data_IF_541882076235
#
_entry.id   IF_541882076235
#
_cell.length_a   1.000
_cell.length_b   1.000
_cell.length_c   1.000
_cell.angle_alpha   90.00
_cell.angle_beta   90.00
_cell.angle_gamma   90.00
#
_symmetry.space_group_name_H-M   'P 1'
#
loop_
_entity.id
_entity.type
_entity.pdbx_description
1 polymer ?
#
# COMPACT_ATOMS: atom_id res chain seq x y z
N UNK A 1 17.86 -8.20 -39.68
CA UNK A 1 17.33 -6.43 -39.33
C UNK A 1 16.31 -6.60 -38.49
N UNK A 2 16.57 -6.34 -37.32
CA UNK A 2 15.35 -6.05 -36.36
C UNK A 2 15.55 -5.80 -35.24
N UNK A 3 17.02 -6.16 -34.64
CA UNK A 3 17.22 -6.03 -33.15
C UNK A 3 17.15 -4.78 -32.92
N UNK A 4 17.33 -3.22 -33.85
CA UNK A 4 17.28 -2.37 -33.40
C UNK A 4 16.27 -1.75 -32.84
N UNK A 5 15.10 -2.17 -33.64
CA UNK A 5 13.41 -1.58 -33.71
C UNK A 5 13.01 -1.92 -32.54
N UNK A 6 13.28 -3.50 -31.76
CA UNK A 6 12.64 -4.29 -30.72
C UNK A 6 13.45 -3.26 -29.04
N UNK A 7 14.86 -2.98 -29.15
CA UNK A 7 15.85 -2.22 -28.58
C UNK A 7 15.07 -1.02 -28.11
N UNK A 8 14.98 0.09 -29.10
CA UNK A 8 14.00 1.01 -29.01
C UNK A 8 12.77 0.91 -28.43
N UNK A 9 12.30 0.16 -28.58
CA UNK A 9 10.72 -0.06 -28.34
C UNK A 9 10.72 -0.33 -26.64
N UNK A 10 11.85 -1.24 -26.34
CA UNK A 10 12.30 -1.63 -24.81
C UNK A 10 12.97 -0.41 -23.49
N UNK A 11 13.51 0.41 -25.16
CA UNK A 11 13.65 2.17 -24.10
C UNK A 11 12.53 2.77 -24.21
N UNK A 12 11.61 2.99 -25.13
CA UNK A 12 10.31 3.85 -24.92
C UNK A 12 9.66 3.54 -23.87
N UNK A 13 9.08 1.91 -23.88
CA UNK A 13 8.20 1.77 -22.68
C UNK A 13 8.65 1.80 -21.61
N UNK A 14 10.38 1.57 -21.03
CA UNK A 14 10.91 1.63 -19.52
C UNK A 14 10.60 3.34 -19.45
N UNK A 15 11.09 4.45 -20.45
CA UNK A 15 11.23 5.59 -19.84
C UNK A 15 9.14 6.13 -19.71
N UNK A 16 8.43 5.82 -20.42
CA UNK A 16 6.65 5.85 -20.25
C UNK A 16 6.74 5.25 -18.78
N UNK A 17 6.87 3.79 -18.65
CA UNK A 17 6.76 3.64 -17.11
C UNK A 17 7.19 4.25 -16.42
N UNK A 18 8.53 4.72 -16.39
CA UNK A 18 9.60 5.27 -15.30
C UNK A 18 9.01 6.98 -14.67
N UNK A 19 8.12 7.05 -16.25
CA UNK A 19 7.52 8.57 -15.68
C UNK A 19 6.10 8.75 -15.60
N UNK A 20 5.50 7.72 -15.69
CA UNK A 20 3.76 6.91 -14.82
C UNK A 20 4.21 7.15 -14.06
N UNK A 21 5.26 6.42 -13.31
CA UNK A 21 5.71 5.72 -11.80
C UNK A 21 6.40 7.00 -10.96
N UNK A 22 6.51 8.14 -11.27
CA UNK A 22 7.05 9.44 -11.47
C UNK A 22 5.80 10.39 -10.99
N UNK A 23 4.80 10.38 -12.07
CA UNK A 23 3.58 11.23 -11.87
C UNK A 23 3.00 10.72 -10.65
N UNK A 24 2.71 8.83 -10.61
CA UNK A 24 2.29 8.75 -8.97
C UNK A 24 2.73 9.02 -8.10
N UNK A 25 4.22 9.19 -7.49
CA UNK A 25 4.73 9.33 -6.74
C UNK A 25 4.25 10.50 -6.34
N UNK A 26 4.67 11.95 -7.42
CA UNK A 26 4.00 12.91 -7.46
C UNK A 26 2.68 13.31 -6.95
N UNK A 27 1.75 12.55 -7.42
CA UNK A 27 0.50 12.88 -6.75
C UNK A 27 0.41 12.23 -5.37
N UNK A 28 1.01 11.39 -5.03
CA UNK A 28 0.96 10.81 -3.39
C UNK A 28 1.49 11.85 -2.38
N UNK A 29 2.99 12.73 -3.33
CA UNK A 29 3.31 13.73 -2.61
C UNK A 29 2.20 15.07 -2.43
N UNK A 30 1.77 15.16 -3.42
CA UNK A 30 0.84 16.67 -3.46
C UNK A 30 -0.18 16.18 -2.56
N UNK A 31 -0.80 14.76 -2.32
CA UNK A 31 -2.05 14.59 -1.09
C UNK A 31 -1.15 14.30 0.05
N UNK A 32 0.27 14.24 0.41
CA UNK A 32 0.63 14.35 1.67
C UNK A 32 1.42 15.58 2.09
N UNK A 33 1.45 16.96 1.18
CA UNK A 33 1.14 18.77 1.51
C UNK A 33 0.21 19.01 1.86
N UNK A 34 -1.04 18.10 1.93
CA UNK A 34 -2.36 18.71 2.47
C UNK A 34 -2.08 18.58 4.45
N UNK A 35 -1.35 17.05 5.03
CA UNK A 35 -0.81 17.42 6.03
C UNK A 35 0.35 17.83 6.63
N UNK A 36 0.49 18.67 7.20
CA UNK A 36 1.15 19.82 8.15
C UNK A 36 2.44 19.19 9.07
N UNK A 37 2.24 17.54 9.34
CA UNK A 37 3.31 16.75 9.69
C UNK A 37 3.90 16.08 8.52
N UNK A 38 3.84 16.46 7.16
CA UNK A 38 4.70 15.79 5.96
C UNK A 38 5.91 15.96 6.17
N UNK A 39 6.87 14.13 6.22
CA UNK A 39 8.26 15.00 6.29
C UNK A 39 8.88 15.68 4.73
N UNK A 40 9.84 16.22 5.63
CA UNK A 40 10.77 17.02 4.09
C UNK A 40 10.96 16.00 3.01
N UNK A 41 11.07 16.37 1.88
CA UNK A 41 11.30 15.87 1.07
C UNK A 41 12.93 15.09 0.58
N UNK A 42 12.25 13.63 0.51
CA UNK A 42 13.40 12.76 0.60
C UNK A 42 13.98 12.45 -1.41
N UNK A 43 15.53 12.61 -1.05
CA UNK A 43 15.86 12.19 -2.72
C UNK A 43 14.82 11.08 -2.74
N UNK A 44 15.21 11.25 -4.87
CA UNK A 44 14.48 10.17 -5.61
C UNK A 44 15.00 8.75 -5.65
N UNK A 45 14.31 7.97 -5.01
CA UNK A 45 14.85 6.60 -4.89
C UNK A 45 15.22 6.24 -6.07
N UNK A 46 16.20 5.16 -6.55
CA UNK A 46 16.81 4.76 -7.64
C UNK A 46 15.79 4.06 -8.30
N UNK A 47 14.75 4.73 -9.57
CA UNK A 47 13.72 3.64 -10.34
C UNK A 47 14.08 2.55 -10.61
N UNK A 48 13.48 0.92 -10.04
CA UNK A 48 13.75 -0.11 -10.41
C UNK A 48 12.21 -0.16 -11.64
N UNK A 49 12.67 -0.25 -13.05
CA UNK A 49 11.83 -0.48 -13.92
C UNK A 49 10.15 -1.04 -13.78
N UNK A 50 9.34 -1.12 -13.59
CA UNK A 50 7.97 -2.07 -13.12
C UNK A 50 7.37 -2.44 -14.47
N UNK A 51 7.53 -3.89 -14.43
CA UNK A 51 6.71 -4.71 -15.67
C UNK A 51 5.40 -4.39 -15.37
N UNK A 52 4.57 -3.77 -16.33
CA UNK A 52 3.18 -3.70 -16.28
C UNK A 52 2.80 -5.02 -17.04
N UNK A 53 1.19 -5.95 -16.42
CA UNK A 53 1.22 -6.71 -16.95
C UNK A 53 -0.01 -7.98 -15.88
N UNK A 54 -0.33 -8.73 -16.27
CA UNK A 54 -1.66 -9.96 -15.75
C UNK A 54 -1.02 -10.41 -14.35
N UNK A 55 0.84 -11.07 -14.75
CA UNK A 55 1.80 -11.50 -14.11
C UNK A 55 2.14 -10.90 -13.01
N UNK A 56 2.66 -9.40 -12.94
CA UNK A 56 3.58 -8.42 -12.01
C UNK A 56 2.10 -7.93 -11.38
N UNK A 57 1.28 -8.04 -11.84
CA UNK A 57 -0.37 -7.25 -11.03
C UNK A 57 -0.64 -8.36 -10.17
N UNK A 58 -0.73 -9.46 -10.27
CA UNK A 58 -1.36 -10.79 -9.55
C UNK A 58 -0.10 -11.04 -8.29
N UNK A 59 0.90 -10.66 -8.74
CA UNK A 59 2.44 -10.61 -7.20
C UNK A 59 1.74 -9.80 -6.97
N UNK A 60 1.55 -8.60 -7.20
CA UNK A 60 1.86 -7.08 -6.38
C UNK A 60 0.20 -7.44 -5.54
N UNK A 61 -0.79 -7.94 -6.25
CA UNK A 61 -1.96 -8.24 -5.60
C UNK A 61 -1.67 -9.23 -4.29
N UNK A 62 -0.94 -10.09 -4.30
CA UNK A 62 -0.73 -11.13 -3.47
C UNK A 62 0.16 -10.78 -2.35
N UNK A 63 1.26 -9.80 -2.68
CA UNK A 63 1.91 -8.92 -1.55
C UNK A 63 0.90 -8.18 -0.72
N UNK A 64 0.21 -7.47 -1.23
CA UNK A 64 -0.86 -6.20 -0.64
C UNK A 64 -1.52 -7.28 0.47
N UNK A 65 -2.37 -8.50 -0.23
CA UNK A 65 -3.01 -9.28 0.87
C UNK A 65 -2.21 -9.71 1.72
N UNK A 66 -0.84 -9.78 1.98
CA UNK A 66 -0.29 -10.37 2.39
C UNK A 66 -0.30 -9.04 3.74
N UNK A 67 0.38 -7.73 3.81
CA UNK A 67 0.08 -6.76 4.25
C UNK A 67 -1.25 -6.42 4.93
N UNK A 68 -2.42 -6.80 3.71
CA UNK A 68 -3.98 -6.47 4.13
C UNK A 68 -3.96 -7.42 5.75
N UNK A 69 -3.68 -8.88 5.78
CA UNK A 69 -3.80 -9.71 6.62
C UNK A 69 -3.09 -9.17 7.37
N UNK A 70 -2.11 -9.43 7.52
CA UNK A 70 -0.72 -8.56 9.02
C UNK A 70 -1.62 -7.39 9.48
N UNK A 71 -2.62 -6.72 9.12
CA UNK A 71 -3.22 -5.22 9.31
C UNK A 71 -4.21 -5.82 10.12
N UNK A 72 -4.96 -6.50 9.73
CA UNK A 72 -6.19 -7.16 10.62
C UNK A 72 -5.98 -7.19 11.62
N UNK A 73 -4.61 -8.09 11.77
CA UNK A 73 -4.10 -9.19 13.22
C UNK A 73 -3.64 -8.03 13.98
N UNK A 74 -3.20 -6.87 13.64
CA UNK A 74 -2.33 -5.65 14.45
C UNK A 74 -3.60 -4.95 15.03
N UNK A 75 -4.84 -4.33 14.22
CA UNK A 75 -5.88 -3.92 14.52
C UNK A 75 -6.46 -4.23 15.49
N UNK A 76 -6.69 -5.83 15.22
CA UNK A 76 -7.39 -6.69 16.54
C UNK A 76 -6.57 -6.69 17.72
N UNK A 77 -5.24 -6.94 17.57
CA UNK A 77 -4.18 -6.58 18.87
C UNK A 77 -4.19 -5.62 19.94
N UNK A 78 -4.48 -4.84 18.65
CA UNK A 78 -4.87 -3.39 19.34
C UNK A 78 -5.65 -2.13 19.93
N UNK A 79 -7.04 -3.41 19.42
CA UNK A 79 -8.01 -2.97 19.69
C UNK A 79 -8.30 -3.74 21.38
N UNK A 80 -8.01 -4.61 21.74
CA UNK A 80 -8.40 -5.44 22.63
C UNK A 80 -7.15 -5.03 23.62
N UNK A 81 -6.37 -4.07 23.29
CA UNK A 81 -5.47 -3.73 24.68
C UNK A 81 -5.59 -2.49 24.84
N UNK A 82 -7.02 -1.47 24.14
CA UNK A 82 -7.25 -0.19 24.54
C UNK A 82 -8.91 -0.30 25.24
N UNK A 83 -8.75 0.54 25.89
CA UNK A 83 -10.08 0.79 27.00
C UNK A 83 -11.20 1.02 26.09
N UNK A 84 -12.44 0.14 26.70
CA UNK A 84 -13.30 0.33 26.16
C UNK A 84 -14.41 1.78 25.64
N UNK A 85 -13.99 2.92 26.38
CA UNK A 85 -14.42 4.33 25.55
C UNK A 85 -13.44 5.12 24.92
N UNK A 86 -12.24 4.32 24.57
CA UNK A 86 -11.05 4.82 23.37
C UNK A 86 -11.11 5.24 22.71
N UNK A 87 -11.48 6.44 21.86
CA UNK A 87 -11.93 6.93 20.58
C UNK A 87 -11.14 6.10 19.78
N UNK A 88 -9.48 5.69 19.89
CA UNK A 88 -9.29 5.12 18.69
C UNK A 88 -9.13 3.88 18.73
N UNK A 89 -10.25 3.28 19.88
CA UNK A 89 -10.74 1.90 19.72
C UNK A 89 -11.72 1.42 19.09
N UNK A 90 -13.21 2.58 18.95
CA UNK A 90 -13.58 2.99 18.08
C UNK A 90 -13.33 2.82 17.02
N UNK A 91 -12.37 4.05 16.21
CA UNK A 91 -11.67 4.06 14.62
C UNK A 91 -11.28 2.97 14.68
N UNK A 92 -10.75 1.93 15.35
CA UNK A 92 -9.72 0.60 15.22
C UNK A 92 -10.90 -0.26 14.60
N UNK A 93 -11.92 -0.34 14.77
CA UNK A 93 -12.93 -1.39 15.00
C UNK A 93 -13.74 -0.75 13.50
N UNK A 94 -13.83 0.33 13.34
CA UNK A 94 -14.68 0.90 11.87
C UNK A 94 -13.07 0.86 10.61
N UNK A 95 -12.37 1.00 11.38
CA UNK A 95 -10.73 0.59 10.05
C UNK A 95 -10.62 -0.43 9.58
N UNK A 96 -10.96 -1.29 11.00
CA UNK A 96 -10.82 -2.84 10.29
C UNK A 96 -12.09 -3.56 9.35
N UNK A 97 -13.14 -3.22 9.34
CA UNK A 97 -14.34 -3.58 8.56
C UNK A 97 -13.82 -3.08 6.85
N UNK A 98 -13.39 -1.43 7.04
CA UNK A 98 -12.76 -1.28 5.72
C UNK A 98 -11.88 -2.14 5.09
N UNK A 99 -10.80 -2.39 6.63
CA UNK A 99 -10.10 -3.13 5.78
C UNK A 99 -9.86 -4.60 5.54
N UNK A 100 -10.97 -5.35 6.22
CA UNK A 100 -11.96 -6.80 5.68
C UNK A 100 -12.49 -6.57 4.32
N UNK A 101 -13.12 -5.22 3.94
CA UNK A 101 -13.54 -5.27 2.76
C UNK A 101 -12.60 -5.25 1.58
N UNK A 102 -11.51 -4.17 1.62
CA UNK A 102 -10.29 -4.20 0.76
C UNK A 102 -9.97 -5.82 0.85
N UNK A 103 -9.83 -6.85 1.73
CA UNK A 103 -8.88 -7.50 1.32
C UNK A 103 -9.90 -8.70 0.87
N UNK A 104 -11.25 -8.52 1.25
CA UNK A 104 -12.55 -9.16 0.07
C UNK A 104 -11.73 -9.07 -1.78
N UNK A 105 -11.69 -7.77 -1.98
CA UNK A 105 -11.58 -6.68 -3.49
C UNK A 105 -10.35 -8.03 -3.79
N UNK A 106 -9.25 -7.54 -2.93
CA UNK A 106 -8.36 -8.07 -3.22
C UNK A 106 -8.14 -9.72 -3.64
N UNK A 107 -8.55 -10.43 -2.67
CA UNK A 107 -9.10 -12.42 -3.07
C UNK A 107 -9.39 -12.23 -3.75
N UNK A 108 -10.48 -11.30 -4.37
CA UNK A 108 -11.56 -11.74 -5.56
C UNK A 108 -10.89 -11.18 -7.07
N UNK A 109 -10.13 -10.20 -6.81
CA UNK A 109 -9.48 -9.30 -8.32
C UNK A 109 -8.16 -11.05 -8.27
N UNK A 110 -7.74 -11.83 -7.53
CA UNK A 110 -6.35 -12.62 -7.70
C UNK A 110 -7.29 -13.87 -8.17
N UNK A 111 -8.21 -14.40 -7.35
CA UNK A 111 -8.96 -15.23 -7.90
C UNK A 111 -9.61 -15.25 -10.26
N UNK A 112 -9.97 -14.13 -9.21
CA UNK A 112 -10.55 -13.62 -11.60
C UNK A 112 -9.12 -13.90 -12.07
N UNK A 113 -7.69 -13.60 -11.60
CA UNK A 113 -6.27 -14.04 -12.60
C UNK A 113 -6.56 -15.49 -12.45
N UNK A 114 -7.34 -16.52 -11.99
CA UNK A 114 -7.11 -18.00 -11.95
C UNK A 114 -6.20 -18.18 -11.11
N UNK A 115 -5.75 -17.04 -9.91
CA UNK A 115 -4.67 -17.48 -8.94
C UNK A 115 -4.91 -17.85 -7.64
N UNK A 116 -4.59 -18.67 -6.95
CA UNK A 116 -4.91 -19.21 -5.42
C UNK A 116 -4.51 -17.77 -4.52
N UNK A 117 -5.17 -17.01 -3.79
CA UNK A 117 -4.66 -16.13 -2.96
C UNK A 117 -3.81 -16.70 -1.91
N UNK A 118 -2.67 -15.94 -1.73
CA UNK A 118 -2.03 -16.29 -0.37
C UNK A 118 -3.28 -16.30 1.02
N UNK A 119 -3.08 -17.19 1.36
CA UNK A 119 -3.68 -17.90 2.71
C UNK A 119 -3.38 -17.21 3.94
N UNK A 120 -4.30 -16.77 4.69
CA UNK A 120 -3.93 -16.05 6.18
C UNK A 120 -3.28 -16.77 7.30
N UNK A 121 -2.36 -16.40 7.90
CA UNK A 121 -1.17 -17.17 8.47
C UNK A 121 -1.73 -17.05 9.82
N UNK A 122 -1.44 -18.34 11.11
CA UNK A 122 -1.86 -18.20 12.55
C UNK A 122 -1.52 -17.06 13.20
N UNK A 123 -0.62 -16.70 12.96
CA UNK A 123 0.15 -15.59 13.82
C UNK A 123 0.93 -14.64 12.88
N UNK A 124 1.35 -13.64 12.70
CA UNK A 124 2.43 -12.82 12.41
C UNK A 124 3.36 -12.57 13.43
N UNK A 125 4.62 -12.24 12.80
CA UNK A 125 5.88 -12.11 13.87
C UNK A 125 5.69 -10.64 14.41
N UNK A 126 4.57 -10.27 15.07
CA UNK A 126 4.55 -8.55 15.52
C UNK A 126 5.14 -8.42 16.67
N UNK A 127 6.17 -7.17 17.28
CA UNK A 127 6.55 -6.38 17.97
C UNK A 127 5.97 -7.22 19.52
N UNK A 128 6.54 -6.84 20.32
CA UNK A 128 5.68 -6.86 21.46
C UNK A 128 4.40 -5.93 21.75
N UNK A 129 3.51 -6.72 22.39
CA UNK A 129 1.99 -5.95 22.46
C UNK A 129 2.07 -4.57 23.03
N UNK A 130 1.04 -3.22 22.10
CA UNK A 130 1.19 -2.20 21.97
C UNK A 130 0.82 -2.26 24.01
N UNK A 131 1.34 -1.41 24.82
CA UNK A 131 1.26 -1.01 26.22
C UNK A 131 0.29 0.39 26.50
N UNK A 132 -0.19 1.13 25.70
CA UNK A 132 -0.85 2.55 25.21
C UNK A 132 -1.21 2.99 24.19
N UNK A 133 -1.84 3.65 23.72
CA UNK A 133 -2.64 4.24 22.61
C UNK A 133 -1.31 4.63 21.90
N UNK A 134 0.07 5.42 21.94
CA UNK A 134 0.85 5.45 21.09
C UNK A 134 1.51 4.51 20.91
N UNK A 135 1.89 3.45 21.31
CA UNK A 135 2.59 1.93 21.24
C UNK A 135 1.39 1.44 20.14
N UNK A 136 0.12 1.91 20.25
CA UNK A 136 -0.91 0.76 18.95
C UNK A 136 -0.88 2.26 17.97
N UNK A 137 -0.93 2.99 18.11
CA UNK A 137 -0.72 4.41 17.36
C UNK A 137 0.40 3.89 16.03
N UNK A 138 1.35 3.81 16.78
CA UNK A 138 3.32 3.06 15.88
C UNK A 138 2.71 1.87 15.09
N UNK A 139 2.15 1.11 15.86
CA UNK A 139 1.94 -0.52 15.30
C UNK A 139 0.93 -0.59 14.16
N UNK A 140 -0.07 0.67 14.43
CA UNK A 140 -0.69 0.44 13.21
C UNK A 140 -0.45 1.38 12.13
N UNK A 141 0.17 2.36 12.44
CA UNK A 141 1.18 3.01 11.34
C UNK A 141 2.27 2.74 10.83
N UNK A 142 2.78 1.80 11.01
CA UNK A 142 3.85 0.59 10.60
C UNK A 142 3.25 -0.30 9.88
N UNK A 143 2.00 -1.02 9.99
CA UNK A 143 1.37 -1.67 8.87
C UNK A 143 0.85 -1.55 8.18
N UNK A 144 0.04 0.13 8.38
CA UNK A 144 -0.67 0.80 7.32
C UNK A 144 0.26 1.36 6.21
N UNK A 145 1.60 1.61 6.74
CA UNK A 145 2.60 2.02 5.70
C UNK A 145 3.02 0.63 4.96
N UNK A 146 2.95 -0.34 5.56
CA UNK A 146 3.23 -1.43 4.48
C UNK A 146 2.06 -1.92 3.76
N UNK A 147 0.68 -1.45 3.75
CA UNK A 147 -0.29 -1.26 2.94
C UNK A 147 -0.21 -0.44 1.78
N UNK A 148 -0.12 0.65 2.24
CA UNK A 148 0.46 1.44 0.79
C UNK A 148 1.44 1.21 0.18
N UNK A 149 2.38 0.48 0.76
CA UNK A 149 3.64 0.66 0.08
C UNK A 149 2.91 -0.69 -1.09
N UNK A 150 2.14 -1.55 -0.62
CA UNK A 150 1.37 -2.73 -0.98
C UNK A 150 0.81 -2.18 -2.32
N UNK A 151 -0.07 -0.98 -1.94
CA UNK A 151 -0.70 -0.27 -3.38
C UNK A 151 -0.21 0.21 -4.15
N UNK A 152 1.19 0.78 -3.77
CA UNK A 152 2.20 1.40 -4.48
C UNK A 152 2.79 0.56 -5.74
N UNK A 153 2.95 -0.85 -5.42
CA UNK A 153 3.32 -1.73 -6.07
C UNK A 153 2.14 -2.34 -7.35
N UNK A 154 0.80 -2.34 -6.54
CA UNK A 154 -0.23 -2.67 -7.71
C UNK A 154 -0.59 -1.74 -8.98
N UNK A 155 0.09 -0.47 -8.12
CA UNK A 155 -0.62 0.78 -8.96
C UNK A 155 0.67 0.66 -9.87
N UNK A 156 2.12 0.33 -9.97
CA UNK A 156 2.75 0.24 -10.70
C UNK A 156 2.79 -0.59 -11.49
N UNK A 157 2.02 -1.81 -11.25
CA UNK A 157 2.18 -3.35 -12.38
C UNK A 157 0.70 -3.32 -12.75
N UNK A 158 -0.54 -2.11 -12.30
CA UNK A 158 -1.81 -1.91 -12.94
C UNK A 158 -1.47 -1.37 -14.45
N UNK A 159 -2.37 -1.95 -15.30
CA UNK A 159 -2.54 -0.86 -16.76
C UNK A 159 -3.54 -0.18 -16.55
N UNK A 160 -3.93 0.66 -17.96
CA UNK A 160 -4.14 2.35 -17.95
C UNK A 160 -5.77 2.05 -17.34
N UNK A 161 -6.57 0.77 -17.40
CA UNK A 161 -7.77 0.55 -17.05
C UNK A 161 -7.74 0.75 -15.51
N UNK A 162 -7.63 -0.23 -15.00
CA UNK A 162 -7.36 -0.45 -14.00
C UNK A 162 -6.17 0.38 -12.56
N UNK A 163 -5.55 1.37 -13.13
CA UNK A 163 -4.79 1.88 -12.27
C UNK A 163 -5.35 3.35 -11.30
N UNK A 164 -6.33 3.92 -12.26
CA UNK A 164 -6.67 4.75 -11.30
C UNK A 164 -7.63 4.62 -10.27
N UNK A 165 -8.14 3.09 -9.99
CA UNK A 165 -8.50 2.57 -8.72
C UNK A 165 -7.41 2.34 -7.49
N UNK A 166 -6.38 1.83 -7.93
CA UNK A 166 -5.18 1.66 -7.72
C UNK A 166 -4.26 2.57 -6.80
N UNK A 167 -4.63 3.93 -7.46
CA UNK A 167 -3.79 5.46 -7.39
C UNK A 167 -5.51 6.26 -5.91
N UNK A 168 -6.19 5.71 -6.72
CA UNK A 168 -7.50 5.91 -5.53
C UNK A 168 -7.33 5.35 -3.88
N UNK A 169 -6.80 4.23 -4.06
CA UNK A 169 -6.89 3.20 -2.82
C UNK A 169 -5.28 3.97 -2.23
N UNK A 170 -4.25 4.57 -2.78
CA UNK A 170 -3.30 5.24 -1.94
C UNK A 170 -3.22 5.91 -1.49
N UNK A 171 -4.31 7.18 -2.10
CA UNK A 171 -4.48 8.26 -1.71
C UNK A 171 -5.67 8.54 -0.51
N UNK A 172 -6.48 7.20 -0.39
CA UNK A 172 -6.88 6.73 0.70
C UNK A 172 -6.41 6.38 1.71
N UNK A 173 -4.88 5.26 1.60
CA UNK A 173 -3.87 4.75 2.44
C UNK A 173 -3.11 6.31 3.19
N UNK A 174 -2.92 6.90 2.19
CA UNK A 174 -2.44 8.32 2.67
C UNK A 174 -3.18 9.28 4.07
N UNK A 175 -4.31 9.16 3.78
CA UNK A 175 -5.52 9.96 4.42
C UNK A 175 -5.12 8.82 6.29
N UNK A 176 -5.63 7.59 6.15
CA UNK A 176 -5.37 7.04 7.37
C UNK A 176 -3.99 7.23 8.02
N UNK A 177 -2.93 7.10 7.09
CA UNK A 177 -1.88 7.62 7.62
C UNK A 177 -1.36 9.13 8.60
N UNK A 178 -2.33 9.69 7.65
CA UNK A 178 -2.53 11.27 8.26
C UNK A 178 -2.88 11.25 9.42
N UNK A 179 -4.23 10.49 9.63
CA UNK A 179 -5.12 10.35 10.65
C UNK A 179 -4.11 9.88 12.02
N UNK A 180 -3.59 8.80 11.68
CA UNK A 180 -2.72 8.26 12.89
C UNK A 180 -1.82 9.04 13.41
N UNK A 181 -1.60 10.17 12.57
CA UNK A 181 -0.76 11.58 12.49
C UNK A 181 0.85 11.13 12.58
N UNK A 182 0.74 10.23 11.17
CA UNK A 182 2.17 9.78 10.85
C UNK A 182 2.47 10.20 9.20
N UNK A 183 3.32 11.08 8.90
CA UNK A 183 3.35 11.14 7.98
C UNK A 183 3.74 10.55 6.71
N UNK A 184 3.87 10.81 5.87
CA UNK A 184 3.92 9.35 4.66
C UNK A 184 5.11 10.05 3.70
N UNK A 185 6.28 9.42 3.55
CA UNK A 185 7.60 9.93 2.63
C UNK A 185 7.25 9.67 1.49
N UNK A 186 7.76 10.82 0.55
CA UNK A 186 7.53 12.05 -0.68
C UNK A 186 7.65 10.10 -1.66
N UNK A 187 7.94 9.41 -1.29
CA UNK A 187 8.05 7.99 -2.26
C UNK A 187 7.55 7.33 -1.83
N UNK A 188 6.28 6.94 -1.06
CA UNK A 188 5.00 6.27 -1.07
C UNK A 188 5.59 4.92 -2.24
N UNK A 189 5.77 3.67 -1.32
CA UNK A 189 5.35 2.09 -1.68
C UNK A 189 7.30 1.71 -2.79
N UNK A 190 7.83 2.49 -2.50
CA UNK A 190 9.53 2.67 -2.84
C UNK A 190 10.67 2.27 -1.44
N UNK A 191 10.67 1.22 -1.91
CA UNK A 191 11.84 0.28 -1.18
C UNK A 191 13.40 0.55 -1.32
#
# INVERSE_FOLDING_TARGET
LDRSSAASDVYKRQAQDSSETLLWASLSVFCSAFNPSAPAPQPTPKVVPVTVGQEPLTNAQQALLTHLNALVAGLEWGIGRLGENDPLRTWGWDRREQVLAQRAEVRQSIRDASTTPTPDVPGYPMSPAPVNDAATRSLWSGLEANVLSGWGRVTAASGSAARPHAVASMVSQTQVLAHLGTGVTTWPGWV
#
